data_IF_623573352798
#
_entry.id   IF_623573352798
#
_cell.length_a   1.000
_cell.length_b   1.000
_cell.length_c   1.000
_cell.angle_alpha   90.00
_cell.angle_beta   90.00
_cell.angle_gamma   90.00
#
_symmetry.space_group_name_H-M   'P 1'
#
loop_
_entity.id
_entity.type
_entity.pdbx_description
1 polymer ?
#
# COMPACT_ATOMS: atom_id res chain seq x y z
N UNK A 1 -7.42 11.35 19.51
CA UNK A 1 -6.08 10.13 19.34
C UNK A 1 -6.80 8.70 18.66
N UNK A 2 -6.13 8.80 17.65
CA UNK A 2 -6.07 7.82 16.99
C UNK A 2 -5.61 6.36 17.67
N UNK A 3 -6.14 5.23 17.60
CA UNK A 3 -5.87 4.28 18.16
C UNK A 3 -4.73 3.31 17.15
N UNK A 4 -4.02 2.69 18.01
CA UNK A 4 -2.77 1.67 17.50
C UNK A 4 -3.54 0.45 17.58
N UNK A 5 -4.45 -0.08 16.19
CA UNK A 5 -5.17 -1.17 16.28
C UNK A 5 -4.86 -1.68 14.41
N UNK A 6 -5.23 -3.01 14.58
CA UNK A 6 -5.51 -3.66 13.24
C UNK A 6 -6.47 -2.89 12.00
N UNK A 7 -7.40 -2.23 13.35
CA UNK A 7 -8.47 -1.69 12.11
C UNK A 7 -8.03 -0.68 11.89
N UNK A 8 -6.96 -0.07 12.57
CA UNK A 8 -6.49 1.83 11.79
C UNK A 8 -5.77 0.91 10.60
N UNK A 9 -4.45 0.03 10.43
CA UNK A 9 -3.62 -0.15 9.98
C UNK A 9 -4.36 -0.30 8.83
N UNK A 10 -5.45 -1.17 8.77
CA UNK A 10 -6.46 -1.37 7.73
C UNK A 10 -7.10 -0.54 6.98
N UNK A 11 -7.22 0.58 7.68
CA UNK A 11 -8.22 1.77 7.62
C UNK A 11 -6.98 2.60 6.26
N UNK A 12 -5.68 2.45 6.95
CA UNK A 12 -4.58 3.07 6.00
C UNK A 12 -4.20 2.89 5.27
N UNK A 13 -4.49 1.32 5.08
CA UNK A 13 -3.88 0.14 3.30
C UNK A 13 -4.92 0.78 2.88
N UNK A 14 -6.43 0.95 2.86
CA UNK A 14 -7.59 1.33 2.00
C UNK A 14 -7.10 2.64 1.15
N UNK A 15 -6.26 3.71 2.25
CA UNK A 15 -5.90 4.63 0.97
C UNK A 15 -5.18 4.51 0.52
N UNK A 16 -3.90 3.30 0.77
CA UNK A 16 -3.13 3.47 -0.23
C UNK A 16 -3.92 2.54 -1.55
N UNK A 17 -4.89 1.51 -1.11
CA UNK A 17 -5.58 0.63 -2.07
C UNK A 17 -5.75 2.21 -3.43
N UNK A 18 -6.97 3.00 -2.70
CA UNK A 18 -7.86 3.54 -3.00
C UNK A 18 -6.40 4.52 -4.36
N UNK A 19 -5.34 5.01 -3.70
CA UNK A 19 -4.27 5.27 -4.67
C UNK A 19 -4.35 4.52 -5.66
N UNK A 20 -3.87 3.47 -5.35
CA UNK A 20 -3.43 2.31 -6.66
C UNK A 20 -4.19 2.08 -7.35
N UNK A 21 -5.62 2.13 -6.85
CA UNK A 21 -7.14 1.94 -7.93
C UNK A 21 -7.06 3.31 -8.99
N UNK A 22 -6.71 4.59 -8.24
CA UNK A 22 -6.62 5.86 -8.83
C UNK A 22 -5.64 5.83 -10.39
N UNK A 23 -4.41 5.40 -10.30
CA UNK A 23 -3.44 4.74 -11.20
C UNK A 23 -3.89 3.99 -12.20
N UNK A 24 -4.57 2.96 -11.69
CA UNK A 24 -4.73 2.05 -12.63
C UNK A 24 -6.33 2.47 -13.60
N UNK A 25 -6.85 3.74 -13.03
CA UNK A 25 -8.17 4.32 -13.72
C UNK A 25 -7.33 5.56 -14.64
N UNK A 26 -6.23 6.04 -14.42
CA UNK A 26 -5.38 6.69 -15.19
C UNK A 26 -4.28 5.93 -16.37
N UNK A 27 -4.39 4.88 -16.27
CA UNK A 27 -3.75 3.71 -17.28
C UNK A 27 -2.03 3.95 -16.75
N UNK A 28 -1.61 4.37 -15.83
CA UNK A 28 -0.57 4.74 -15.08
C UNK A 28 0.05 3.21 -14.83
N UNK A 29 -1.14 2.57 -14.20
CA UNK A 29 -0.80 0.78 -13.85
C UNK A 29 -1.35 -0.41 -14.72
N UNK A 30 -0.18 -0.81 -15.17
CA UNK A 30 -0.94 -1.92 -16.35
C UNK A 30 -2.16 -2.90 -15.55
N UNK A 31 -2.99 -3.05 -16.43
CA UNK A 31 -4.19 -4.48 -16.40
C UNK A 31 -4.33 -5.42 -16.71
N UNK A 32 -4.65 -6.34 -15.80
CA UNK A 32 -4.29 -7.40 -16.40
C UNK A 32 -5.55 -7.79 -17.53
N UNK A 33 -5.10 -8.60 -18.88
CA UNK A 33 -6.41 -8.36 -20.03
C UNK A 33 -7.33 -9.50 -19.38
N UNK A 34 -7.08 -10.32 -19.07
CA UNK A 34 -7.88 -11.13 -18.62
C UNK A 34 -9.02 -10.79 -17.41
N UNK A 35 -8.63 -10.40 -16.63
CA UNK A 35 -9.53 -9.75 -15.59
C UNK A 35 -9.64 -8.70 -15.26
N UNK A 36 -9.22 -7.42 -15.94
CA UNK A 36 -9.42 -6.08 -16.41
C UNK A 36 -8.80 -5.58 -14.73
N UNK A 37 -8.30 -6.06 -13.96
CA UNK A 37 -8.04 -5.76 -12.91
C UNK A 37 -6.57 -5.19 -12.79
N UNK A 38 -5.85 -3.80 -11.72
CA UNK A 38 -4.95 -3.42 -12.04
C UNK A 38 -3.52 -4.49 -11.13
N UNK A 39 -2.17 -4.51 -12.04
CA UNK A 39 -1.19 -5.29 -11.37
C UNK A 39 -0.82 -4.88 -10.53
N UNK A 40 -0.65 -4.93 -9.15
CA UNK A 40 -0.53 -3.96 -8.15
C UNK A 40 -0.49 -5.10 -7.06
N UNK A 41 0.55 -4.87 -6.08
CA UNK A 41 0.39 -5.67 -4.90
C UNK A 41 0.63 -5.18 -3.45
N UNK A 42 -0.18 -4.98 -2.48
CA UNK A 42 -0.06 -4.20 -1.39
C UNK A 42 0.20 -5.29 0.29
N UNK A 43 1.33 -5.51 0.86
CA UNK A 43 1.32 -6.16 1.65
C UNK A 43 0.91 -5.58 2.93
N UNK A 44 -0.36 -5.63 3.75
CA UNK A 44 -0.68 -5.54 5.16
C UNK A 44 -0.01 -5.55 6.22
N UNK A 45 0.55 -4.77 7.08
CA UNK A 45 1.24 -4.98 8.12
C UNK A 45 0.20 -5.20 9.39
N UNK A 46 0.67 -6.06 9.95
CA UNK A 46 -0.32 -6.14 11.45
C UNK A 46 0.08 -5.57 12.69
N UNK A 47 -0.75 -5.48 13.86
CA UNK A 47 -0.50 -4.74 15.23
C UNK A 47 0.73 -5.79 15.55
N UNK A 48 0.73 -6.95 15.62
CA UNK A 48 1.34 -8.01 15.91
C UNK A 48 2.94 -7.68 15.06
N UNK A 49 2.79 -7.22 13.99
CA UNK A 49 4.12 -7.22 13.48
C UNK A 49 4.81 -6.00 14.14
N UNK A 50 4.56 -4.94 14.56
CA UNK A 50 5.52 -3.72 15.09
C UNK A 50 5.55 -4.39 16.13
N UNK A 51 7.67 -3.35 15.88
CA UNK A 51 8.34 -3.51 17.18
C UNK A 51 7.78 -2.82 18.39
N UNK A 52 8.77 -2.67 19.62
CA UNK A 52 8.33 -1.95 20.91
C UNK A 52 8.50 -0.71 20.40
N UNK A 53 9.90 -0.31 20.11
CA UNK A 53 9.79 0.86 19.21
C UNK A 53 9.02 1.44 18.44
N UNK A 54 8.47 1.12 17.46
CA UNK A 54 7.30 1.71 16.36
C UNK A 54 6.23 1.98 17.29
N UNK A 55 5.91 1.15 17.97
CA UNK A 55 4.41 0.94 19.08
C UNK A 55 4.66 2.27 20.17
N UNK A 56 5.83 2.43 20.79
CA UNK A 56 6.24 3.44 21.65
C UNK A 56 5.82 4.82 20.73
N UNK A 57 6.26 4.56 19.49
CA UNK A 57 6.31 6.20 18.41
C UNK A 57 5.23 6.34 17.82
N UNK A 58 4.09 5.60 17.66
CA UNK A 58 2.98 5.33 17.15
C UNK A 58 3.70 5.12 15.53
N UNK A 59 4.30 4.54 15.37
CA UNK A 59 4.79 4.10 13.71
C UNK A 59 4.33 2.59 13.60
N UNK A 60 3.73 2.55 12.09
CA UNK A 60 3.45 0.77 11.49
C UNK A 60 4.25 0.63 11.15
N UNK A 61 4.81 -0.28 11.05
CA UNK A 61 5.11 -1.07 10.40
C UNK A 61 4.96 -1.05 9.01
N UNK A 62 6.25 -0.60 7.97
CA UNK A 62 6.27 -0.69 6.99
C UNK A 62 5.28 -1.06 5.71
N UNK A 63 4.48 -0.55 5.30
CA UNK A 63 3.42 -1.10 4.07
C UNK A 63 4.65 -1.00 2.66
N UNK A 64 4.71 -2.58 2.08
CA UNK A 64 4.82 -2.46 1.22
C UNK A 64 4.43 -2.99 0.00
N UNK A 65 4.84 -2.25 -1.17
CA UNK A 65 3.49 -2.52 -2.51
C UNK A 65 4.70 -2.32 -3.86
N UNK A 66 4.06 -3.27 -4.92
CA UNK A 66 4.72 -3.48 -6.06
C UNK A 66 3.63 -2.64 -6.79
N UNK A 67 3.99 -2.31 -8.00
CA UNK A 67 2.93 -2.14 -9.45
C UNK A 67 3.65 -2.58 -10.34
N UNK A 68 3.02 -2.86 -11.41
CA UNK A 68 3.40 -2.81 -12.82
C UNK A 68 2.90 -1.52 -13.87
N UNK A 69 3.68 -0.70 -14.38
CA UNK A 69 3.57 0.30 -14.93
C UNK A 69 3.33 0.42 -16.13
N UNK A 70 2.48 1.02 -16.89
CA UNK A 70 1.84 0.64 -17.96
C UNK A 70 2.80 1.53 -18.90
N UNK A 71 3.86 0.65 -20.00
CA UNK A 71 4.65 1.20 -20.97
C UNK A 71 4.33 0.51 -22.50
N UNK A 72 4.55 1.34 -23.47
CA UNK A 72 4.58 1.25 -24.71
C UNK A 72 5.30 0.03 -25.54
N UNK A 73 5.94 -0.32 -25.17
CA UNK A 73 7.07 -1.54 -25.45
C UNK A 73 7.18 -2.52 -24.21
N UNK A 74 7.16 -2.03 -22.98
CA UNK A 74 7.78 -2.96 -21.97
C UNK A 74 7.13 -2.33 -20.62
N UNK A 75 6.67 -3.36 -20.05
CA UNK A 75 5.86 -3.12 -18.73
C UNK A 75 7.38 -2.59 -17.56
N UNK A 76 6.86 -1.86 -16.70
CA UNK A 76 8.09 -1.84 -15.77
C UNK A 76 7.20 -1.96 -14.10
N UNK A 77 8.18 -2.75 -13.39
CA UNK A 77 7.81 -3.55 -12.20
C UNK A 77 8.41 -2.09 -11.28
N UNK A 78 7.87 -1.96 -10.41
CA UNK A 78 8.11 -0.59 -9.56
C UNK A 78 7.68 -1.48 -7.98
N UNK A 79 8.84 -1.15 -7.14
CA UNK A 79 8.27 -1.33 -5.64
C UNK A 79 8.32 -0.57 -4.85
N UNK A 80 7.81 -0.66 -3.66
CA UNK A 80 7.90 0.92 -2.89
C UNK A 80 7.21 0.92 -1.36
N UNK A 81 8.10 1.69 -0.74
CA UNK A 81 7.77 0.92 0.75
C UNK A 81 7.14 2.64 1.60
N UNK A 82 6.16 2.25 1.73
CA UNK A 82 5.79 3.77 2.55
C UNK A 82 5.46 3.49 4.22
N UNK A 83 5.97 4.61 4.77
CA UNK A 83 6.23 4.85 6.13
C UNK A 83 5.04 5.52 7.24
N UNK A 84 4.34 5.38 7.93
CA UNK A 84 3.26 6.05 8.24
C UNK A 84 3.53 6.05 9.93
N UNK A 85 3.37 7.35 10.54
CA UNK A 85 3.66 7.93 11.93
C UNK A 85 1.82 8.27 12.08
N UNK A 86 1.18 7.57 13.16
CA UNK A 86 -0.18 8.01 13.78
C UNK A 86 -0.13 8.75 14.44
N UNK A 87 -0.49 10.12 14.00
CA UNK A 87 -0.93 11.00 15.05
C UNK A 87 -2.00 11.40 15.16
N UNK A 88 -2.55 11.55 16.39
CA UNK A 88 -3.76 11.88 17.16
C UNK A 88 -3.68 12.46 18.39
#
# INVERSE_FOLDING_TARGET
KIAYTDDVFALVAAGVFAALNRAVELHIIATDPEDDTGVYTVVIPKRADATDEQARNRQMPDIKWSAQLEGAVHSVKVNGTLRVTLNG
#
